data_IF_801378559532
#
_entry.id   IF_801378559532
#
_cell.length_a   1.000
_cell.length_b   1.000
_cell.length_c   1.000
_cell.angle_alpha   90.00
_cell.angle_beta   90.00
_cell.angle_gamma   90.00
#
_symmetry.space_group_name_H-M   'P 1'
#
loop_
_entity.id
_entity.type
_entity.pdbx_description
1 polymer ?
#
# COMPACT_ATOMS: atom_id res chain seq x y z
N UNK A 1 -11.74 71.60 1.42
CA UNK A 1 -11.34 70.29 0.59
C UNK A 1 -10.72 68.95 1.53
N UNK A 2 -11.69 67.99 1.92
CA UNK A 2 -12.05 66.99 2.47
C UNK A 2 -11.62 65.83 1.30
N UNK A 3 -10.89 65.07 1.67
CA UNK A 3 -10.82 63.96 0.67
C UNK A 3 -10.62 62.69 1.53
N UNK A 4 -11.97 62.42 1.49
CA UNK A 4 -12.74 60.76 1.96
C UNK A 4 -11.70 59.56 1.29
N UNK A 5 -10.92 58.62 1.80
CA UNK A 5 -10.19 57.74 1.37
C UNK A 5 -11.00 56.55 1.86
N UNK A 6 -11.96 55.60 0.48
CA UNK A 6 -12.25 54.89 1.07
C UNK A 6 -11.33 54.05 0.32
N UNK A 7 -11.09 52.75 1.76
CA UNK A 7 -10.81 51.65 1.71
C UNK A 7 -11.52 50.43 1.41
N UNK A 8 -11.35 50.38 0.23
CA UNK A 8 -11.98 49.02 -0.32
C UNK A 8 -11.38 47.95 0.23
N UNK A 9 -12.12 47.64 1.23
CA UNK A 9 -11.49 45.94 1.92
C UNK A 9 -11.74 45.46 0.44
N UNK A 10 -11.07 44.28 -0.46
CA UNK A 10 -11.26 43.49 -1.33
C UNK A 10 -11.03 42.14 -0.25
N UNK A 11 -12.26 41.53 -0.14
CA UNK A 11 -11.69 40.21 0.37
C UNK A 11 -11.42 39.18 -0.76
N UNK A 12 -10.12 38.81 -0.28
CA UNK A 12 -9.57 37.84 -1.27
C UNK A 12 -10.09 36.57 -0.52
N UNK A 13 -11.40 36.47 -0.93
CA UNK A 13 -11.63 34.84 -0.73
C UNK A 13 -10.94 33.97 -1.60
N UNK A 14 -9.64 33.31 -0.81
CA UNK A 14 -9.04 32.35 -1.85
C UNK A 14 -9.68 31.12 -1.27
N UNK A 15 -10.76 30.98 -2.58
CA UNK A 15 -11.20 29.62 -1.96
C UNK A 15 -10.26 28.99 -2.49
N UNK A 16 -9.71 28.05 -1.75
CA UNK A 16 -9.00 27.01 -1.90
C UNK A 16 -9.65 26.08 -2.92
N UNK A 17 -9.76 26.32 -4.40
CA UNK A 17 -10.33 24.94 -5.17
C UNK A 17 -9.42 24.16 -4.64
N UNK A 18 -10.01 22.95 -4.46
CA UNK A 18 -9.15 21.75 -4.54
C UNK A 18 -8.83 21.53 -6.25
N UNK A 19 -7.74 21.51 -6.49
CA UNK A 19 -7.16 21.27 -7.95
C UNK A 19 -7.58 19.80 -8.01
N UNK A 20 -8.23 19.45 -9.34
CA UNK A 20 -8.58 18.38 -9.63
C UNK A 20 -6.81 17.50 -9.78
N UNK A 21 -6.77 16.63 -8.97
CA UNK A 21 -5.57 16.28 -9.11
C UNK A 21 -5.78 14.62 -10.17
N UNK A 22 -5.53 14.68 -11.82
CA UNK A 22 -5.65 14.03 -12.70
C UNK A 22 -4.53 12.97 -12.73
N UNK A 23 -4.82 11.91 -12.52
CA UNK A 23 -3.18 10.98 -12.42
C UNK A 23 -3.81 10.09 -13.93
N UNK A 24 -2.71 10.10 -14.56
CA UNK A 24 -2.58 9.19 -15.66
C UNK A 24 -2.26 7.61 -15.88
N UNK A 25 -2.67 6.82 -16.49
CA UNK A 25 -1.81 5.64 -16.54
C UNK A 25 -2.21 5.14 -17.90
N UNK A 26 -1.73 4.10 -17.85
CA UNK A 26 -1.16 2.96 -19.27
C UNK A 26 -1.44 1.38 -18.54
N UNK A 27 -1.72 1.12 -19.75
CA UNK A 27 -2.19 -0.88 -19.59
C UNK A 27 -1.70 -1.08 -20.93
N UNK A 28 -0.50 -2.23 -21.10
CA UNK A 28 0.17 -2.73 -21.88
C UNK A 28 -0.14 -4.17 -21.66
N UNK A 29 0.28 -5.16 -23.03
CA UNK A 29 0.45 -6.63 -22.99
C UNK A 29 2.25 -6.68 -22.90
N UNK A 30 2.97 -7.84 -22.13
CA UNK A 30 3.79 -8.50 -22.09
C UNK A 30 4.68 -7.99 -23.29
N UNK A 31 4.05 -8.78 -24.52
CA UNK A 31 4.86 -8.92 -25.58
C UNK A 31 5.28 -10.37 -26.00
N UNK A 32 6.12 -11.07 -26.90
CA UNK A 32 6.64 -11.91 -27.19
C UNK A 32 7.99 -11.73 -27.60
N UNK A 33 8.67 -10.79 -27.63
CA UNK A 33 10.05 -10.27 -28.09
C UNK A 33 11.01 -10.14 -27.08
N UNK A 34 12.21 -10.44 -26.94
CA UNK A 34 13.27 -10.26 -26.20
C UNK A 34 12.84 -8.78 -25.24
N UNK A 35 12.79 -7.89 -25.72
CA UNK A 35 12.43 -6.60 -25.01
C UNK A 35 11.33 -6.52 -24.70
N UNK A 36 10.16 -7.66 -24.87
CA UNK A 36 8.74 -7.79 -24.26
C UNK A 36 8.19 -6.58 -24.39
N UNK A 37 8.17 -5.27 -25.61
CA UNK A 37 7.46 -4.17 -25.33
C UNK A 37 6.22 -4.76 -25.87
N UNK A 38 4.95 -4.98 -24.97
CA UNK A 38 3.90 -5.26 -25.51
C UNK A 38 2.75 -3.97 -26.43
N UNK A 39 2.05 -4.50 -26.69
CA UNK A 39 1.38 -3.33 -27.37
C UNK A 39 -0.16 -2.67 -26.54
N UNK A 40 -0.31 -1.62 -26.52
CA UNK A 40 -1.60 -0.89 -25.93
C UNK A 40 -2.78 -1.70 -25.21
N UNK A 41 -3.43 -2.10 -24.22
CA UNK A 41 -4.56 -2.69 -24.31
C UNK A 41 -5.59 -1.91 -23.78
N UNK A 42 -6.47 -1.71 -25.32
CA UNK A 42 -8.07 -1.04 -25.26
C UNK A 42 -9.17 -1.96 -24.64
N UNK A 43 -9.64 -1.46 -23.71
CA UNK A 43 -10.80 -1.84 -23.04
C UNK A 43 -10.50 -2.88 -21.76
N UNK A 44 -9.10 -2.41 -21.35
CA UNK A 44 -8.93 -2.65 -20.12
C UNK A 44 -9.85 -1.99 -18.87
N UNK A 45 -10.05 -2.67 -17.76
CA UNK A 45 -11.71 -1.92 -16.66
C UNK A 45 -9.75 -2.06 -15.35
N UNK A 46 -9.79 -0.91 -15.34
CA UNK A 46 -8.97 -0.28 -14.26
C UNK A 46 -10.12 -0.22 -12.78
N UNK A 47 -9.97 -0.65 -11.67
CA UNK A 47 -10.77 -0.29 -10.63
C UNK A 47 -9.67 0.73 -9.27
N UNK A 48 -10.25 1.59 -9.16
CA UNK A 48 -9.43 2.64 -7.89
C UNK A 48 -9.81 1.86 -6.85
N UNK A 49 -9.46 2.21 -5.56
CA UNK A 49 -9.70 2.40 -4.21
C UNK A 49 -10.62 3.48 -4.26
N UNK A 50 -11.70 3.60 -3.93
CA UNK A 50 -12.62 4.79 -3.40
C UNK A 50 -13.36 5.63 -4.55
N UNK A 51 -12.81 4.81 -5.37
CA UNK A 51 -13.51 5.67 -6.74
C UNK A 51 -14.74 4.94 -6.97
N UNK A 52 -15.78 5.28 -7.42
CA UNK A 52 -16.97 4.76 -8.14
C UNK A 52 -16.64 4.12 -9.57
N UNK A 53 -17.00 3.10 -10.33
CA UNK A 53 -16.82 2.49 -11.41
C UNK A 53 -15.39 2.13 -12.08
N UNK A 54 -15.16 1.42 -12.59
CA UNK A 54 -13.69 1.02 -13.51
C UNK A 54 -13.70 2.51 -14.66
N UNK A 55 -12.56 2.51 -14.28
CA UNK A 55 -11.64 3.56 -15.76
C UNK A 55 -11.37 2.78 -16.65
N UNK A 56 -12.11 3.18 -18.10
CA UNK A 56 -11.37 1.79 -19.28
C UNK A 56 -10.67 2.59 -20.23
N UNK A 57 -9.61 2.00 -20.54
CA UNK A 57 -8.52 1.67 -21.41
C UNK A 57 -8.96 2.42 -22.64
N UNK A 58 -8.59 3.70 -23.42
CA UNK A 58 -8.49 3.99 -24.71
C UNK A 58 -7.77 2.88 -25.94
N UNK A 59 -7.92 3.23 -26.78
CA UNK A 59 -7.19 2.42 -28.08
C UNK A 59 -5.90 2.74 -27.78
N UNK A 60 -5.16 3.09 -27.44
CA UNK A 60 -3.83 3.75 -27.02
C UNK A 60 -3.41 2.97 -25.76
N UNK A 61 -4.33 2.65 -24.96
CA UNK A 61 -3.88 1.56 -23.91
C UNK A 61 -4.00 2.91 -22.26
N UNK A 62 -4.11 4.11 -22.77
CA UNK A 62 -4.60 4.85 -21.36
C UNK A 62 -5.94 5.17 -21.09
N UNK A 63 -6.05 5.49 -19.48
CA UNK A 63 -6.74 5.43 -18.95
C UNK A 63 -6.74 6.79 -17.80
N UNK A 64 -7.40 7.88 -17.34
CA UNK A 64 -7.18 8.80 -16.40
C UNK A 64 -8.77 8.42 -15.26
N UNK A 65 -7.97 9.64 -14.06
CA UNK A 65 -9.16 9.49 -13.21
C UNK A 65 -8.77 10.88 -12.10
N UNK A 66 -9.96 11.27 -11.88
CA UNK A 66 -9.46 12.59 -10.56
C UNK A 66 -9.59 11.95 -8.92
N UNK A 67 -8.17 12.18 -7.90
CA UNK A 67 -8.60 11.30 -7.05
C UNK A 67 -8.87 12.61 -6.04
N UNK A 68 -9.77 13.87 -6.43
CA UNK A 68 -10.14 15.33 -5.59
C UNK A 68 -8.59 15.51 -5.02
N UNK A 69 -8.93 16.95 -4.20
CA UNK A 69 -7.50 17.20 -3.75
C UNK A 69 -7.20 16.94 -2.58
N UNK A 70 -5.55 16.74 -2.45
CA UNK A 70 -5.08 16.78 -1.34
C UNK A 70 -4.44 15.32 -0.82
N UNK A 71 -4.87 14.34 -1.86
CA UNK A 71 -4.51 13.28 -1.93
C UNK A 71 -2.58 13.09 -2.03
N UNK A 72 -2.46 12.11 -1.36
CA UNK A 72 -0.53 11.87 -1.79
C UNK A 72 -0.48 10.82 -2.38
N UNK A 73 -1.23 10.00 -2.21
CA UNK A 73 -1.28 8.38 -2.36
C UNK A 73 -2.39 7.99 -2.91
N UNK A 74 -2.83 6.67 -3.88
CA UNK A 74 -3.72 6.18 -4.11
C UNK A 74 -3.40 4.21 -4.34
N UNK A 75 -4.20 3.53 -4.32
CA UNK A 75 -4.25 1.85 -4.46
C UNK A 75 -5.56 2.08 -5.91
N UNK A 76 -4.96 0.73 -6.93
CA UNK A 76 -5.59 0.26 -7.82
C UNK A 76 -5.70 -1.27 -7.16
N UNK A 77 -7.21 -1.58 -6.78
CA UNK A 77 -7.66 -2.78 -6.16
C UNK A 77 -7.49 -4.17 -7.41
N UNK A 78 -7.62 -3.85 -8.52
CA UNK A 78 -7.39 -4.66 -9.43
C UNK A 78 -7.80 -4.40 -11.09
N UNK A 79 -7.46 -4.83 -12.11
CA UNK A 79 -7.20 -5.13 -13.33
C UNK A 79 -7.92 -5.89 -13.93
N UNK A 80 -8.99 -5.49 -14.70
CA UNK A 80 -9.57 -6.98 -15.87
C UNK A 80 -9.39 -6.50 -17.23
N UNK A 81 -9.17 -7.49 -17.63
CA UNK A 81 -9.60 -7.75 -19.62
C UNK A 81 -9.61 -9.38 -19.72
N UNK A 82 -10.74 -9.26 -20.64
CA UNK A 82 -10.75 -10.80 -21.01
C UNK A 82 -9.57 -10.94 -21.42
N UNK A 83 -9.32 -12.28 -20.89
CA UNK A 83 -8.48 -13.43 -21.72
C UNK A 83 -6.94 -12.96 -21.41
N UNK A 84 -6.83 -11.68 -20.44
CA UNK A 84 -4.95 -11.50 -19.73
C UNK A 84 -5.33 -11.21 -18.37
N UNK A 85 -4.47 -11.45 -18.00
CA UNK A 85 -3.84 -11.65 -16.39
C UNK A 85 -2.73 -10.94 -16.40
N UNK A 86 -2.89 -10.25 -14.91
CA UNK A 86 -1.73 -9.26 -14.08
C UNK A 86 -0.50 -9.93 -14.50
N UNK A 87 0.69 -9.52 -14.94
CA UNK A 87 2.10 -9.96 -14.80
C UNK A 87 2.61 -10.21 -12.99
N UNK A 88 2.42 -8.96 -13.12
CA UNK A 88 3.28 -8.93 -11.26
C UNK A 88 1.61 -8.42 -10.48
N UNK A 89 2.14 -8.68 -9.08
CA UNK A 89 1.02 -8.06 -8.56
C UNK A 89 0.98 -6.57 -8.56
N UNK A 90 -0.08 -5.94 -8.26
CA UNK A 90 -0.39 -4.53 -7.98
C UNK A 90 0.45 -4.04 -7.02
N UNK A 91 1.42 -2.99 -6.91
CA UNK A 91 1.38 -2.24 -5.27
C UNK A 91 0.77 -2.05 -4.65
N UNK A 92 0.85 -1.82 -3.20
CA UNK A 92 0.00 -1.58 -2.60
C UNK A 92 -0.72 0.05 -2.32
N UNK A 93 0.17 0.79 -2.79
CA UNK A 93 0.00 1.83 -3.04
C UNK A 93 0.67 2.80 -4.59
N UNK A 94 0.19 3.98 -5.00
CA UNK A 94 0.73 4.80 -5.47
C UNK A 94 1.04 6.25 -5.58
N UNK A 95 1.94 6.59 -5.78
CA UNK A 95 2.18 8.16 -5.48
C UNK A 95 1.56 9.09 -6.79
N UNK A 96 0.49 9.96 -6.10
CA UNK A 96 0.08 10.88 -6.66
C UNK A 96 0.82 12.03 -7.86
N UNK A 97 0.53 12.00 -8.87
CA UNK A 97 1.72 13.02 -9.94
C UNK A 97 2.96 12.88 -10.07
N UNK A 98 3.82 11.59 -9.27
CA UNK A 98 4.96 11.34 -9.94
C UNK A 98 5.42 11.01 -11.26
N UNK A 99 4.48 9.95 -11.61
CA UNK A 99 4.64 9.22 -12.63
C UNK A 99 3.48 8.62 -13.86
N UNK A 100 3.56 8.54 -14.78
CA UNK A 100 2.29 7.75 -15.46
C UNK A 100 2.53 6.14 -14.74
N UNK A 101 1.09 5.59 -14.20
CA UNK A 101 0.97 4.54 -13.80
C UNK A 101 1.09 3.36 -15.25
N UNK A 102 1.80 2.79 -15.17
CA UNK A 102 2.14 1.59 -16.21
C UNK A 102 1.81 0.16 -15.54
N UNK A 103 0.86 -0.52 -15.87
CA UNK A 103 0.52 -2.06 -15.48
C UNK A 103 0.35 -2.66 -16.76
N UNK A 104 0.60 -3.77 -16.78
CA UNK A 104 1.41 -5.37 -17.40
C UNK A 104 0.75 -6.18 -17.28
N UNK A 105 0.20 -6.60 -18.47
CA UNK A 105 -0.76 -7.83 -18.38
C UNK A 105 -0.27 -8.76 -19.72
N UNK A 106 -0.41 -9.68 -19.58
CA UNK A 106 -0.09 -11.05 -19.84
C UNK A 106 -1.55 -12.13 -20.22
N UNK A 107 -1.20 -12.13 -21.73
CA UNK A 107 -2.57 -13.25 -22.43
C UNK A 107 -1.68 -14.73 -22.32
N UNK A 108 -2.83 -15.75 -22.45
CA UNK A 108 -2.30 -17.14 -22.26
C UNK A 108 -1.42 -17.28 -23.55
N UNK A 109 -1.71 -17.22 -25.08
CA UNK A 109 -0.52 -17.19 -25.73
C UNK A 109 0.44 -16.88 -25.81
N UNK A 110 0.77 -15.14 -25.23
CA UNK A 110 2.10 -14.34 -24.82
C UNK A 110 2.74 -15.18 -23.98
N UNK A 111 2.40 -15.99 -22.91
CA UNK A 111 2.63 -16.80 -21.87
C UNK A 111 3.40 -17.98 -22.75
N UNK A 112 2.17 -19.02 -23.25
CA UNK A 112 2.69 -19.81 -24.12
C UNK A 112 3.93 -19.72 -25.11
N UNK A 113 3.84 -19.04 -25.67
CA UNK A 113 5.02 -18.50 -26.62
C UNK A 113 6.31 -18.01 -25.72
N UNK A 114 6.19 -17.14 -24.82
CA UNK A 114 6.91 -16.84 -24.08
C UNK A 114 8.15 -17.94 -23.49
N UNK A 115 6.94 -18.59 -23.07
CA UNK A 115 7.83 -20.06 -22.26
C UNK A 115 8.33 -20.84 -23.43
N UNK A 116 7.89 -21.09 -24.18
CA UNK A 116 8.15 -22.23 -25.38
C UNK A 116 9.85 -21.91 -25.95
N UNK A 117 9.41 -20.35 -26.60
CA UNK A 117 10.92 -19.56 -26.59
C UNK A 117 12.46 -19.90 -25.78
N UNK A 118 11.92 -19.67 -24.55
CA UNK A 118 12.62 -19.83 -23.80
C UNK A 118 13.21 -20.97 -22.92
N UNK A 119 12.42 -22.23 -23.13
CA UNK A 119 12.68 -23.61 -22.95
C UNK A 119 13.70 -23.72 -24.19
N UNK A 120 13.21 -23.85 -25.51
CA UNK A 120 13.92 -24.42 -26.20
C UNK A 120 15.47 -23.46 -26.03
N UNK A 121 16.19 -22.23 -26.26
CA UNK A 121 17.16 -22.09 -26.17
C UNK A 121 17.76 -22.34 -24.76
N UNK A 122 17.24 -22.56 -23.69
CA UNK A 122 18.38 -23.52 -22.23
C UNK A 122 17.90 -24.57 -22.75
N UNK A 123 17.44 -25.57 -23.13
CA UNK A 123 17.42 -27.10 -23.85
C UNK A 123 18.73 -27.13 -24.98
N UNK A 124 18.95 -26.35 -25.43
CA UNK A 124 19.95 -26.27 -26.70
C UNK A 124 21.27 -26.21 -25.74
N UNK A 125 21.16 -25.07 -24.63
CA UNK A 125 22.43 -24.61 -24.02
C UNK A 125 22.76 -26.10 -23.24
N UNK A 126 22.02 -26.64 -22.53
CA UNK A 126 21.99 -27.41 -21.56
C UNK A 126 23.00 -28.85 -22.39
N UNK A 127 22.38 -28.97 -23.91
CA UNK A 127 22.52 -30.13 -24.42
C UNK A 127 23.80 -30.32 -24.85
N UNK A 128 24.56 -28.89 -25.40
CA UNK A 128 25.67 -28.66 -25.54
C UNK A 128 26.85 -27.86 -25.00
N UNK A 129 26.41 -27.86 -23.55
CA UNK A 129 27.17 -27.67 -22.32
C UNK A 129 27.65 -29.16 -21.98
N UNK A 130 26.51 -30.68 -22.10
CA UNK A 130 26.42 -31.88 -21.52
C UNK A 130 27.27 -32.73 -22.48
N UNK A 131 27.11 -32.27 -23.78
CA UNK A 131 27.80 -32.99 -25.15
C UNK A 131 29.48 -32.53 -24.58
N UNK A 132 29.63 -31.21 -24.65
CA UNK A 132 30.84 -30.89 -24.97
C UNK A 132 32.07 -31.52 -23.48
N UNK A 133 31.21 -31.37 -22.20
CA UNK A 133 31.67 -32.12 -21.16
C UNK A 133 31.69 -33.46 -21.09
N UNK A 134 30.63 -33.90 -21.94
CA UNK A 134 30.86 -35.71 -22.14
C UNK A 134 31.85 -35.97 -22.91
N UNK A 135 32.64 -35.31 -23.97
CA UNK A 135 33.22 -35.46 -25.26
C UNK A 135 34.61 -35.26 -24.50
N UNK A 136 34.51 -34.42 -23.17
CA UNK A 136 35.92 -34.06 -22.71
C UNK A 136 36.23 -35.26 -21.72
N UNK A 137 35.19 -35.57 -20.96
CA UNK A 137 35.61 -36.79 -19.90
C UNK A 137 35.92 -38.15 -20.70
N UNK A 138 35.41 -38.44 -21.91
CA UNK A 138 35.81 -39.75 -22.74
C UNK A 138 37.43 -39.39 -23.32
N UNK A 139 37.74 -38.08 -23.60
CA UNK A 139 38.88 -38.45 -24.42
C UNK A 139 40.12 -38.04 -22.70
N UNK A 140 39.33 -38.08 -22.20
CA UNK A 140 40.16 -37.86 -20.44
C UNK A 140 40.90 -39.63 -20.29
N UNK A 141 39.44 -40.16 -20.33
CA UNK A 141 39.62 -42.00 -20.06
C UNK A 141 39.95 -42.41 -20.96
N UNK A 142 39.89 -42.34 -22.13
CA UNK A 142 40.33 -43.03 -23.23
C UNK A 142 42.16 -42.99 -23.26
N UNK A 143 42.35 -41.18 -22.70
CA UNK A 143 44.28 -41.38 -22.72
C UNK A 143 44.52 -42.25 -21.52
N UNK A 144 43.89 -42.11 -20.84
CA UNK A 144 44.31 -42.87 -19.27
C UNK A 144 44.14 -44.19 -19.41
N UNK A 145 43.29 -45.12 -20.32
CA UNK A 145 43.10 -46.38 -20.62
C UNK A 145 44.25 -46.59 -21.32
N UNK A 146 44.31 -45.92 -22.45
CA UNK A 146 46.12 -46.26 -23.06
C UNK A 146 47.30 -46.38 -22.59
N UNK A 147 47.54 -45.41 -21.51
CA UNK A 147 48.29 -45.20 -20.75
C UNK A 147 48.52 -46.68 -19.35
N UNK A 148 47.61 -46.99 -19.39
CA UNK A 148 47.75 -48.42 -18.48
C UNK A 148 47.84 -49.40 -19.26
N UNK A 149 47.32 -49.62 -20.65
CA UNK A 149 47.62 -50.44 -21.74
C UNK A 149 48.96 -50.78 -22.32
N UNK A 150 49.73 -48.92 -22.22
CA UNK A 150 51.33 -49.36 -22.53
C UNK A 150 51.99 -49.63 -21.14
N UNK A 151 51.45 -50.41 -19.82
CA UNK A 151 52.18 -50.89 -19.43
C UNK A 151 53.58 -50.42 -18.41
N UNK A 152 53.36 -49.04 -18.66
CA UNK A 152 54.83 -47.63 -18.27
C UNK A 152 54.93 -47.36 -16.33
N UNK A 153 53.18 -46.98 -15.79
CA UNK A 153 53.31 -46.81 -14.54
C UNK A 153 52.53 -47.63 -13.66
N UNK A 154 52.13 -47.24 -12.30
CA UNK A 154 51.49 -47.69 -11.32
C UNK A 154 50.32 -48.01 -12.07
N UNK A 155 49.40 -49.17 -11.80
CA UNK A 155 48.22 -49.54 -12.38
C UNK A 155 47.42 -48.98 -11.46
N UNK A 156 47.27 -49.11 -9.99
CA UNK A 156 45.73 -48.88 -8.97
C UNK A 156 46.39 -46.73 -8.99
N UNK A 157 47.01 -46.49 -9.33
CA UNK A 157 46.97 -44.83 -9.60
C UNK A 157 46.12 -44.38 -11.16
N UNK A 158 46.19 -45.00 -11.89
CA UNK A 158 45.46 -44.84 -13.29
C UNK A 158 44.07 -45.50 -13.18
N UNK A 159 43.66 -46.60 -12.60
CA UNK A 159 42.41 -47.12 -12.24
C UNK A 159 42.34 -46.30 -11.45
N UNK A 160 41.81 -45.35 -10.33
CA UNK A 160 41.41 -44.80 -9.38
C UNK A 160 41.15 -43.66 -10.42
N UNK A 161 41.82 -43.09 -11.32
CA UNK A 161 41.97 -41.77 -11.95
C UNK A 161 40.26 -42.34 -13.02
N UNK A 162 40.36 -43.40 -13.80
CA UNK A 162 39.54 -43.64 -14.68
C UNK A 162 38.52 -44.38 -14.17
N UNK A 163 38.12 -44.62 -12.39
CA UNK A 163 37.40 -44.98 -11.66
C UNK A 163 36.08 -43.70 -11.57
N UNK A 164 37.52 -42.60 -11.28
CA UNK A 164 36.98 -41.53 -10.57
C UNK A 164 36.05 -40.71 -11.76
N UNK A 165 36.69 -40.75 -13.42
CA UNK A 165 36.31 -40.01 -14.28
C UNK A 165 35.05 -40.55 -14.49
N UNK A 166 34.71 -41.76 -14.68
CA UNK A 166 33.81 -42.84 -15.11
C UNK A 166 32.69 -42.49 -13.96
N UNK A 167 32.61 -42.26 -13.04
CA UNK A 167 31.82 -41.88 -11.95
C UNK A 167 31.40 -40.48 -11.95
N UNK A 168 32.48 -39.14 -12.57
CA UNK A 168 32.18 -38.08 -12.54
C UNK A 168 30.79 -38.21 -13.90
N UNK A 169 31.16 -39.40 -15.32
CA UNK A 169 30.41 -39.40 -16.28
C UNK A 169 28.96 -39.63 -15.56
N UNK A 170 28.96 -40.69 -15.44
CA UNK A 170 27.65 -41.21 -14.66
C UNK A 170 26.68 -39.94 -13.74
N UNK A 171 27.49 -39.42 -12.86
CA UNK A 171 26.97 -37.98 -12.24
C UNK A 171 26.53 -37.05 -13.41
N UNK A 172 26.82 -36.69 -14.46
CA UNK A 172 26.67 -35.91 -15.49
C UNK A 172 25.51 -36.44 -16.17
N UNK A 173 25.53 -37.81 -16.62
CA UNK A 173 24.44 -38.30 -17.14
C UNK A 173 23.46 -37.97 -16.27
N UNK A 174 23.32 -38.60 -15.02
CA UNK A 174 22.17 -38.19 -14.11
C UNK A 174 21.46 -36.82 -14.19
N UNK A 175 22.40 -35.74 -13.89
CA UNK A 175 21.90 -34.20 -14.14
C UNK A 175 21.17 -34.02 -15.30
N UNK A 176 21.51 -34.33 -16.70
CA UNK A 176 21.08 -34.39 -17.96
C UNK A 176 19.69 -35.26 -17.97
N UNK A 177 19.63 -36.21 -17.34
CA UNK A 177 18.19 -36.59 -17.48
C UNK A 177 17.27 -35.89 -16.22
N UNK A 178 17.55 -35.26 -15.52
CA UNK A 178 16.85 -34.39 -15.12
C UNK A 178 16.66 -32.57 -15.69
N UNK A 179 17.36 -32.17 -16.72
CA UNK A 179 17.17 -31.49 -17.54
C UNK A 179 16.03 -30.36 -17.66
N UNK A 180 14.85 -31.00 -17.27
CA UNK A 180 13.69 -30.93 -17.58
C UNK A 180 12.93 -30.23 -16.82
N UNK A 181 13.37 -30.41 -15.26
CA UNK A 181 13.20 -30.46 -14.30
C UNK A 181 13.56 -28.55 -13.86
N UNK A 182 15.17 -28.72 -14.50
CA UNK A 182 15.68 -27.59 -14.39
C UNK A 182 14.91 -25.96 -15.36
N UNK A 183 15.37 -27.03 -16.71
CA UNK A 183 14.15 -26.11 -17.75
C UNK A 183 13.08 -25.67 -17.04
N UNK A 184 12.02 -26.21 -16.23
CA UNK A 184 10.73 -25.45 -16.23
C UNK A 184 11.30 -24.25 -15.44
N UNK A 185 12.08 -24.77 -14.17
CA UNK A 185 12.36 -23.79 -13.20
C UNK A 185 13.01 -22.68 -13.72
N UNK A 186 14.08 -22.09 -14.65
CA UNK A 186 14.24 -21.12 -15.18
C UNK A 186 13.36 -20.72 -16.07
N UNK A 187 12.42 -21.53 -17.06
CA UNK A 187 11.68 -20.63 -17.75
C UNK A 187 9.91 -20.17 -16.59
N UNK A 188 9.65 -20.54 -15.75
CA UNK A 188 9.07 -19.77 -14.54
C UNK A 188 9.44 -18.89 -14.22
N UNK A 189 11.25 -18.26 -13.93
CA UNK A 189 11.51 -17.15 -13.39
C UNK A 189 11.71 -16.10 -14.20
N UNK A 190 11.82 -16.36 -15.75
CA UNK A 190 11.82 -15.59 -16.66
C UNK A 190 11.06 -15.26 -17.51
N UNK A 191 9.64 -16.41 -17.83
CA UNK A 191 8.68 -15.89 -18.40
C UNK A 191 7.34 -14.50 -18.24
N UNK A 192 7.66 -14.56 -16.91
CA UNK A 192 6.71 -13.65 -16.03
C UNK A 192 7.47 -12.04 -15.95
N UNK A 193 8.71 -11.88 -16.35
CA UNK A 193 9.96 -10.60 -16.39
C UNK A 193 9.11 -9.51 -17.39
N UNK A 194 9.29 -8.11 -16.95
CA UNK A 194 8.71 -7.40 -17.78
C UNK A 194 9.86 -6.57 -18.10
N UNK A 195 11.38 -6.31 -18.73
CA UNK A 195 12.90 -5.86 -18.91
C UNK A 195 12.27 -4.11 -19.37
N UNK A 196 11.01 -3.94 -20.15
CA UNK A 196 10.89 -2.53 -20.03
C UNK A 196 10.48 -1.39 -18.60
N UNK A 197 10.10 -2.53 -17.28
CA UNK A 197 10.10 -1.71 -15.93
C UNK A 197 11.16 -1.92 -15.02
N UNK A 198 12.11 -2.79 -15.56
CA UNK A 198 13.77 -2.94 -15.28
C UNK A 198 14.46 -1.91 -15.07
N UNK A 199 15.47 -1.81 -14.08
CA UNK A 199 16.64 -1.10 -14.12
C UNK A 199 17.42 -1.45 -15.32
N UNK A 200 18.51 -0.66 -16.07
CA UNK A 200 18.68 -1.40 -16.98
C UNK A 200 19.94 -2.42 -17.13
N UNK A 201 20.40 -2.50 -16.22
CA UNK A 201 21.55 -3.58 -15.53
C UNK A 201 20.72 -5.28 -15.31
N UNK A 202 19.41 -4.70 -14.69
CA UNK A 202 18.78 -6.12 -14.36
C UNK A 202 18.35 -6.56 -16.02
N UNK A 203 17.71 -5.91 -16.57
CA UNK A 203 17.40 -5.92 -17.67
C UNK A 203 18.17 -6.67 -18.94
N UNK A 204 19.49 -6.14 -18.71
CA UNK A 204 20.61 -6.53 -19.67
C UNK A 204 20.86 -7.83 -19.71
N UNK A 205 20.94 -8.42 -18.17
CA UNK A 205 21.22 -9.38 -17.32
C UNK A 205 20.44 -10.77 -17.67
N UNK A 206 19.12 -9.85 -17.76
CA UNK A 206 18.00 -11.14 -17.99
C UNK A 206 17.49 -11.31 -19.41
N UNK A 207 18.21 -10.86 -20.25
CA UNK A 207 18.07 -10.86 -21.26
C UNK A 207 19.37 -11.80 -22.23
N UNK A 208 20.42 -11.23 -21.30
CA UNK A 208 21.45 -12.05 -21.90
C UNK A 208 21.35 -13.85 -21.49
N UNK A 209 20.78 -14.03 -20.08
CA UNK A 209 20.62 -15.33 -19.70
C UNK A 209 19.57 -15.51 -20.42
N UNK A 210 18.48 -15.40 -20.80
CA UNK A 210 17.08 -15.68 -21.57
C UNK A 210 17.66 -15.85 -22.95
N UNK A 211 18.19 -15.58 -23.46
CA UNK A 211 18.73 -15.14 -25.14
C UNK A 211 20.00 -16.37 -25.35
N UNK A 212 20.57 -17.19 -24.03
CA UNK A 212 21.52 -18.51 -23.79
C UNK A 212 22.85 -17.49 -23.92
N UNK A 213 23.31 -15.96 -24.11
CA UNK A 213 24.33 -15.42 -23.73
C UNK A 213 25.28 -15.51 -22.88
N UNK A 214 25.60 -16.66 -22.28
CA UNK A 214 25.84 -17.06 -20.66
C UNK A 214 27.31 -16.06 -20.64
N UNK A 215 28.11 -16.11 -21.51
CA UNK A 215 28.96 -15.42 -21.48
C UNK A 215 29.33 -14.29 -21.17
N UNK A 216 28.19 -13.34 -21.73
CA UNK A 216 27.92 -11.81 -21.60
C UNK A 216 27.45 -11.45 -20.36
N UNK A 217 26.28 -12.35 -19.74
CA UNK A 217 25.93 -12.69 -18.58
C UNK A 217 26.60 -12.69 -17.42
N UNK A 218 27.42 -13.58 -17.42
CA UNK A 218 28.75 -13.57 -16.26
C UNK A 218 29.68 -12.52 -16.57
N UNK A 219 30.24 -11.91 -17.78
CA UNK A 219 30.89 -10.93 -17.67
C UNK A 219 30.02 -9.39 -16.88
N UNK A 220 28.77 -9.42 -17.32
CA UNK A 220 27.77 -8.28 -16.64
C UNK A 220 28.38 -8.61 -15.11
N UNK A 221 27.48 -9.47 -14.68
CA UNK A 221 27.58 -10.20 -13.14
C UNK A 221 29.19 -10.01 -12.39
N UNK A 222 30.12 -9.77 -13.01
CA UNK A 222 31.79 -10.06 -13.11
C UNK A 222 32.25 -8.55 -12.59
N UNK A 223 30.89 -7.41 -13.04
CA UNK A 223 31.60 -5.91 -12.96
C UNK A 223 30.46 -5.36 -11.76
N UNK A 224 29.65 -6.14 -11.36
CA UNK A 224 28.85 -6.10 -9.72
C UNK A 224 29.60 -6.62 -9.02
N UNK A 225 30.15 -5.63 -7.69
CA UNK A 225 30.30 -6.13 -6.69
C UNK A 225 29.46 -6.54 -5.28
N UNK A 226 28.61 -7.75 -5.98
CA UNK A 226 27.56 -8.29 -5.07
C UNK A 226 28.09 -8.18 -3.72
N UNK A 227 29.02 -8.35 -3.26
CA UNK A 227 29.09 -8.25 -1.82
C UNK A 227 29.18 -6.92 -1.09
N UNK A 228 29.53 -5.84 -1.78
CA UNK A 228 29.20 -4.71 -1.56
C UNK A 228 27.78 -4.22 -1.69
N UNK A 229 26.63 -4.47 -2.60
CA UNK A 229 25.90 -4.83 -2.36
C UNK A 229 24.73 -5.38 -1.51
N UNK A 230 25.34 -6.46 -1.02
CA UNK A 230 25.00 -7.34 0.12
C UNK A 230 25.21 -6.20 1.87
N UNK A 231 26.16 -5.85 1.72
CA UNK A 231 26.24 -4.09 2.69
C UNK A 231 25.66 -3.49 2.91
N UNK A 232 25.44 -3.19 1.35
CA UNK A 232 24.71 -1.64 1.72
C UNK A 232 23.43 -2.05 2.23
N UNK A 233 23.02 -3.30 1.78
CA UNK A 233 21.15 -3.58 2.04
C UNK A 233 21.02 -3.84 3.78
N UNK A 234 22.27 -4.40 4.45
CA UNK A 234 22.74 -4.67 5.56
C UNK A 234 22.67 -3.42 6.66
N UNK A 235 22.99 -2.45 5.75
CA UNK A 235 23.56 -0.96 6.64
C UNK A 235 22.08 -0.38 6.15
N UNK A 236 21.17 -0.06 5.29
CA UNK A 236 20.34 0.11 5.04
C UNK A 236 19.02 -0.34 5.74
N UNK A 237 18.80 -1.37 6.22
CA UNK A 237 18.07 -2.22 6.88
C UNK A 237 18.55 -2.01 8.61
N UNK A 238 19.41 -1.69 9.34
CA UNK A 238 19.91 -1.18 10.20
C UNK A 238 19.17 0.02 10.58
N UNK A 239 19.39 1.26 9.31
CA UNK A 239 19.31 2.39 9.32
C UNK A 239 17.17 2.52 9.86
N UNK A 240 17.07 1.60 8.96
CA UNK A 240 15.57 1.25 9.13
C UNK A 240 14.86 1.21 10.48
N UNK A 241 15.68 -0.33 11.43
CA UNK A 241 15.28 -0.40 12.34
C UNK A 241 15.53 1.26 13.06
N UNK A 242 16.83 1.30 13.26
CA UNK A 242 17.08 2.40 14.50
C UNK A 242 16.11 3.58 13.86
N UNK A 243 15.89 4.06 13.05
CA UNK A 243 14.47 4.82 12.44
C UNK A 243 13.34 4.46 13.13
N UNK A 244 13.19 3.22 13.13
CA UNK A 244 11.74 2.80 13.61
C UNK A 244 11.59 2.66 15.06
N UNK A 245 12.79 2.67 15.50
CA UNK A 245 12.83 2.60 17.34
C UNK A 245 13.11 3.79 17.53
N UNK A 246 13.49 4.74 17.05
CA UNK A 246 13.61 6.34 17.28
C UNK A 246 12.05 6.80 17.33
N UNK A 247 11.26 6.51 16.03
CA UNK A 247 9.87 7.62 16.02
C UNK A 247 8.88 6.22 16.95
N UNK A 248 9.16 5.23 17.62
CA UNK A 248 8.05 4.77 18.41
C UNK A 248 8.68 5.30 20.18
N UNK A 249 9.37 5.78 20.03
CA UNK A 249 10.04 6.53 21.39
C UNK A 249 9.58 8.11 21.53
N UNK A 250 9.60 8.71 20.18
CA UNK A 250 8.86 9.99 19.78
C UNK A 250 7.47 9.42 20.04
N UNK A 251 6.72 8.84 19.67
CA UNK A 251 5.65 8.37 19.73
C UNK A 251 5.29 8.29 21.20
N UNK A 252 5.87 7.56 22.30
CA UNK A 252 5.69 7.58 23.15
C UNK A 252 5.52 8.82 24.09
N UNK A 253 7.00 9.53 23.50
CA UNK A 253 7.04 11.27 24.51
C UNK A 253 5.95 11.78 24.30
N UNK A 254 5.76 12.05 22.59
CA UNK A 254 4.27 12.55 22.52
C UNK A 254 3.00 12.20 22.97
N UNK A 255 2.33 10.86 23.56
CA UNK A 255 1.97 10.58 24.33
C UNK A 255 1.49 11.13 26.10
N UNK A 256 2.92 10.87 26.37
CA UNK A 256 2.84 11.26 27.42
C UNK A 256 3.22 12.62 28.14
N UNK A 257 3.12 13.28 26.73
CA UNK A 257 2.77 14.94 26.77
C UNK A 257 1.57 15.66 26.81
N UNK A 258 0.38 15.05 26.19
CA UNK A 258 -0.53 14.92 25.75
C UNK A 258 -1.54 14.58 27.38
N UNK A 259 -0.95 13.74 27.65
CA UNK A 259 -1.46 12.80 28.93
C UNK A 259 -1.41 14.08 30.42
N UNK A 260 0.07 14.51 30.09
CA UNK A 260 0.17 15.95 31.51
C UNK A 260 -0.28 16.86 30.64
N UNK A 261 -0.67 17.14 29.80
CA UNK A 261 -1.23 18.37 29.39
C UNK A 261 -3.31 18.38 29.43
N UNK A 262 -3.30 17.35 29.43
CA UNK A 262 -4.77 16.87 29.42
C UNK A 262 -4.93 16.91 30.91
N UNK A 263 -4.64 16.00 31.90
CA UNK A 263 -4.67 16.08 33.28
C UNK A 263 -4.36 17.31 34.05
N UNK A 264 -3.67 18.30 33.80
CA UNK A 264 -3.52 19.96 34.01
C UNK A 264 -4.65 20.71 33.28
N UNK A 265 -5.19 20.88 31.87
CA UNK A 265 -6.10 21.62 31.82
C UNK A 265 -7.63 20.52 32.60
N UNK A 266 -7.97 19.49 32.91
CA UNK A 266 -8.88 18.95 33.40
C UNK A 266 -8.79 19.59 34.46
N UNK A 267 -7.60 19.63 35.65
CA UNK A 267 -7.42 20.16 36.96
C UNK A 267 -8.25 21.65 37.19
N UNK A 268 -7.47 22.51 36.32
CA UNK A 268 -7.92 23.61 36.41
C UNK A 268 -9.42 24.05 35.77
N UNK A 269 -9.94 22.86 34.67
CA UNK A 269 -11.16 23.06 34.54
C UNK A 269 -12.22 22.69 35.76
N UNK A 270 -11.78 21.59 36.51
CA UNK A 270 -12.75 21.47 37.83
C UNK A 270 -12.54 22.15 38.58
N UNK A 271 -11.19 23.30 39.12
CA UNK A 271 -11.32 24.29 40.06
C UNK A 271 -12.08 25.45 39.43
N UNK A 272 -12.09 25.76 38.53
CA UNK A 272 -13.04 26.82 37.90
C UNK A 272 -14.41 26.48 37.96
N UNK A 273 -14.88 25.03 37.73
CA UNK A 273 -16.44 25.00 37.94
C UNK A 273 -16.67 24.78 39.67
N UNK A 274 -15.31 24.42 40.13
CA UNK A 274 -15.96 24.75 42.16
C UNK A 274 -16.04 26.00 42.57
N UNK A 275 -15.32 26.73 41.58
CA UNK A 275 -15.37 28.39 41.68
C UNK A 275 -16.94 28.93 41.58
N UNK A 276 -17.45 28.46 40.68
CA UNK A 276 -18.25 28.83 39.83
C UNK A 276 -17.77 29.64 38.59
N UNK A 277 -16.34 29.97 37.89
CA UNK A 277 -16.03 30.62 37.27
C UNK A 277 -16.24 29.64 35.45
N UNK A 278 -17.52 30.37 35.50
CA UNK A 278 -17.73 29.22 34.29
C UNK A 278 -17.02 29.95 32.97
N UNK A 279 -16.55 31.45 32.89
CA UNK A 279 -16.29 31.90 31.44
C UNK A 279 -14.70 30.87 31.40
N UNK A 280 -14.09 30.87 32.58
CA UNK A 280 -12.77 30.71 32.75
C UNK A 280 -12.69 29.23 32.49
N UNK A 281 -13.50 28.16 33.63
CA UNK A 281 -14.01 26.94 33.07
C UNK A 281 -14.25 26.64 31.08
N UNK A 282 -14.56 27.53 30.22
CA UNK A 282 -14.98 27.15 29.12
C UNK A 282 -13.45 27.43 28.46
N UNK A 283 -12.61 28.40 28.98
CA UNK A 283 -11.48 28.32 28.44
C UNK A 283 -10.43 27.02 28.45
N UNK A 284 -10.60 26.52 29.56
CA UNK A 284 -9.67 25.16 30.18
C UNK A 284 -10.25 24.28 28.92
N UNK A 285 -11.33 24.03 29.24
CA UNK A 285 -11.93 22.75 28.70
C UNK A 285 -12.29 22.86 27.01
N UNK A 286 -11.90 24.27 26.60
CA UNK A 286 -11.58 24.18 25.02
C UNK A 286 -10.39 23.74 24.93
N UNK A 287 -9.58 24.18 25.85
CA UNK A 287 -7.90 23.63 25.59
C UNK A 287 -7.80 22.62 25.65
N UNK A 288 -8.47 21.56 26.80
CA UNK A 288 -8.09 19.91 26.86
C UNK A 288 -8.86 19.46 25.76
N UNK A 289 -9.95 20.09 25.05
CA UNK A 289 -9.87 19.14 23.93
C UNK A 289 -8.95 19.88 22.83
N UNK A 290 -8.80 20.79 22.71
CA UNK A 290 -7.65 20.92 21.66
C UNK A 290 -6.31 20.24 21.55
N UNK A 291 -5.84 19.92 22.78
CA UNK A 291 -4.31 19.13 22.93
C UNK A 291 -4.91 17.73 22.46
N UNK A 292 -5.73 17.40 22.54
CA UNK A 292 -5.97 15.45 22.22
C UNK A 292 -7.48 15.71 21.35
N UNK A 293 -7.25 16.24 19.92
CA UNK A 293 -8.50 16.19 19.05
C UNK A 293 -8.88 15.18 18.44
N UNK A 294 -8.37 13.77 19.01
CA UNK A 294 -8.86 12.25 18.64
C UNK A 294 -9.75 11.80 19.70
N UNK A 295 -9.31 11.98 21.14
CA UNK A 295 -9.81 11.91 22.17
C UNK A 295 -11.53 12.24 22.14
N UNK A 296 -12.27 11.32 22.19
CA UNK A 296 -13.58 11.70 22.24
C UNK A 296 -14.24 12.17 22.98
N UNK A 297 -13.82 11.59 24.19
CA UNK A 297 -14.59 11.88 25.63
C UNK A 297 -13.99 13.56 25.94
N UNK A 298 -12.58 14.01 25.73
CA UNK A 298 -12.84 15.20 25.73
C UNK A 298 -12.91 16.17 25.13
N UNK A 299 -13.12 15.89 23.74
CA UNK A 299 -13.90 16.94 22.77
C UNK A 299 -15.42 17.11 22.77
N UNK A 300 -15.71 15.74 23.25
CA UNK A 300 -17.71 15.44 23.27
C UNK A 300 -17.62 16.56 25.10
N UNK A 301 -16.81 16.06 25.86
CA UNK A 301 -16.88 16.89 27.25
C UNK A 301 -16.96 18.39 26.88
N UNK A 302 -16.38 19.11 26.08
CA UNK A 302 -16.45 20.33 25.32
C UNK A 302 -17.17 21.10 24.98
N UNK A 303 -17.86 20.30 23.70
CA UNK A 303 -19.29 20.65 23.11
C UNK A 303 -19.94 20.60 24.16
N UNK A 304 -20.27 19.43 25.12
CA UNK A 304 -21.39 19.71 25.97
C UNK A 304 -21.94 20.41 26.63
N UNK A 305 -20.65 20.74 27.54
CA UNK A 305 -19.79 22.08 28.04
C UNK A 305 -20.40 23.10 27.34
N UNK A 306 -20.00 23.29 26.20
CA UNK A 306 -20.04 25.09 25.36
C UNK A 306 -21.88 25.33 25.30
N UNK A 307 -22.23 24.17 24.95
CA UNK A 307 -23.83 24.01 24.49
C UNK A 307 -24.31 24.46 25.99
N UNK A 308 -24.48 24.15 26.66
CA UNK A 308 -24.70 24.04 28.37
C UNK A 308 -24.82 25.52 29.03
N UNK A 309 -23.67 26.57 28.50
CA UNK A 309 -23.13 27.83 28.81
C UNK A 309 -23.66 28.49 27.74
N UNK A 310 -24.66 28.09 26.67
CA UNK A 310 -24.82 28.62 25.35
C UNK A 310 -23.79 29.59 24.38
N UNK A 311 -22.61 28.69 24.28
CA UNK A 311 -21.90 29.28 23.54
C UNK A 311 -22.28 27.86 22.18
N UNK A 312 -23.83 28.15 21.33
CA UNK A 312 -23.78 27.29 20.68
C UNK A 312 -22.81 27.07 19.16
N UNK A 313 -22.88 28.28 18.47
CA UNK A 313 -22.04 28.05 17.47
C UNK A 313 -20.58 27.32 17.88
N UNK A 314 -20.11 27.86 18.48
CA UNK A 314 -18.45 26.68 19.36
C UNK A 314 -19.19 25.25 19.61
N UNK A 315 -19.52 25.00 20.03
CA UNK A 315 -20.59 23.65 20.50
C UNK A 315 -20.53 22.86 19.36
N UNK A 316 -21.54 23.23 18.64
CA UNK A 316 -21.27 23.12 17.11
C UNK A 316 -19.84 22.58 16.39
N UNK A 317 -19.57 23.45 16.51
CA UNK A 317 -18.01 22.91 15.61
C UNK A 317 -17.29 21.81 16.21
N UNK A 318 -17.66 21.89 18.10
CA UNK A 318 -16.52 20.21 18.78
C UNK A 318 -17.66 19.72 18.43
N UNK A 319 -18.40 18.87 18.22
CA UNK A 319 -19.74 18.10 17.08
C UNK A 319 -19.21 17.88 16.00
N UNK A 320 -18.87 18.72 15.44
CA UNK A 320 -18.64 18.42 14.10
C UNK A 320 -17.21 17.74 13.53
N UNK A 321 -16.42 18.49 14.40
CA UNK A 321 -14.71 17.86 14.58
C UNK A 321 -14.59 16.26 14.82
N UNK A 322 -15.62 15.90 15.99
CA UNK A 322 -15.78 14.39 16.29
C UNK A 322 -16.26 13.74 15.07
N UNK A 323 -17.49 14.13 14.71
CA UNK A 323 -18.09 13.22 12.88
C UNK A 323 -17.21 13.58 11.93
N UNK A 324 -16.70 14.31 12.07
CA UNK A 324 -15.42 14.28 10.97
C UNK A 324 -14.04 13.18 11.20
N UNK A 325 -14.00 13.61 12.38
CA UNK A 325 -12.90 12.61 12.92
C UNK A 325 -13.45 10.76 12.40
N UNK A 326 -14.56 10.83 12.77
CA UNK A 326 -15.44 9.56 12.83
C UNK A 326 -15.33 9.09 11.12
N UNK A 327 -15.74 9.73 10.26
CA UNK A 327 -15.94 9.55 9.07
C UNK A 327 -14.47 8.96 8.21
N UNK A 328 -13.05 9.66 9.24
CA UNK A 328 -12.03 9.79 8.27
C UNK A 328 -11.32 7.99 9.03
N UNK A 329 -11.99 7.57 10.36
CA UNK A 329 -10.48 6.88 11.33
C UNK A 329 -11.43 5.36 11.59
N UNK A 330 -13.02 5.81 11.83
CA UNK A 330 -14.26 4.38 12.69
C UNK A 330 -13.71 4.02 13.44
N UNK A 331 -13.14 5.31 14.85
CA UNK A 331 -12.62 4.84 16.12
C UNK A 331 -13.87 5.06 17.10
N UNK A 332 -14.98 5.74 17.00
CA UNK A 332 -16.27 5.89 17.86
C UNK A 332 -17.23 4.53 17.62
N UNK A 333 -17.76 4.20 19.34
CA UNK A 333 -18.60 3.25 19.08
C UNK A 333 -20.05 4.05 18.94
N UNK A 334 -20.91 2.86 18.51
CA UNK A 334 -22.50 3.65 17.83
C UNK A 334 -22.63 3.62 19.19
N UNK A 335 -22.57 3.37 20.30
CA UNK A 335 -23.32 4.52 21.63
C UNK A 335 -22.40 5.62 21.29
N UNK A 336 -21.50 5.31 21.33
CA UNK A 336 -20.64 7.63 21.39
C UNK A 336 -21.45 8.06 20.21
N UNK A 337 -21.56 7.89 18.73
CA UNK A 337 -22.17 8.03 17.71
C UNK A 337 -24.13 8.50 18.11
N UNK A 338 -24.33 7.43 18.71
CA UNK A 338 -25.83 7.76 19.05
C UNK A 338 -26.07 8.80 20.36
N UNK A 339 -25.00 9.17 20.71
CA UNK A 339 -25.28 9.95 21.91
C UNK A 339 -24.74 11.48 21.65
N UNK A 340 -23.76 11.76 20.48
CA UNK A 340 -23.36 12.62 19.45
C UNK A 340 -24.50 13.60 19.02
N UNK A 341 -25.29 12.46 18.37
CA UNK A 341 -26.59 12.59 17.47
C UNK A 341 -27.79 13.24 18.68
N UNK A 342 -27.93 12.77 19.94
CA UNK A 342 -28.78 13.43 20.64
C UNK A 342 -28.61 15.09 21.11
N UNK A 343 -27.34 14.68 21.51
CA UNK A 343 -26.42 16.60 22.09
C UNK A 343 -26.58 17.04 20.77
N UNK A 344 -26.37 16.90 19.72
CA UNK A 344 -26.65 17.84 18.45
C UNK A 344 -27.61 18.01 18.18
N UNK A 345 -28.65 17.42 18.34
CA UNK A 345 -30.66 17.51 18.44
C UNK A 345 -31.15 18.72 19.57
N UNK A 346 -29.81 18.56 20.17
CA UNK A 346 -30.83 19.44 21.80
C UNK A 346 -29.98 20.62 21.45
N UNK A 347 -28.82 20.69 20.97
CA UNK A 347 -28.43 22.10 20.17
C UNK A 347 -29.32 22.76 19.23
N UNK A 348 -29.30 21.84 18.39
CA UNK A 348 -30.44 22.69 17.42
C UNK A 348 -31.80 22.97 17.52
N UNK A 349 -32.28 22.34 19.00
CA UNK A 349 -33.87 22.43 19.45
C UNK A 349 -33.38 24.06 20.35
N UNK A 350 -32.30 24.20 20.99
CA UNK A 350 -32.35 25.45 21.65
C UNK A 350 -31.70 26.29 20.50
N UNK A 351 -31.27 26.19 19.80
CA UNK A 351 -31.24 27.30 18.47
C UNK A 351 -32.39 27.38 17.61
N UNK A 352 -33.51 27.06 17.95
CA UNK A 352 -35.06 26.56 17.01
C UNK A 352 -34.70 26.23 15.20
N UNK A 353 -33.36 25.15 15.39
CA UNK A 353 -33.29 24.13 14.21
C UNK A 353 -33.94 23.38 14.26
N UNK A 354 -35.60 23.51 14.53
CA UNK A 354 -36.04 22.10 15.21
C UNK A 354 -36.01 20.78 13.72
N UNK A 355 -36.27 21.27 12.23
CA UNK A 355 -36.11 20.09 11.18
C UNK A 355 -34.42 19.58 11.75
N UNK A 356 -33.73 20.04 11.72
CA UNK A 356 -32.12 19.62 12.35
C UNK A 356 -32.51 18.64 13.28
N UNK A 357 -32.88 19.42 14.05
CA UNK A 357 -32.81 18.12 15.75
C UNK A 357 -33.98 17.23 15.58
N UNK A 358 -34.88 16.87 14.76
CA UNK A 358 -35.29 15.53 14.65
C UNK A 358 -34.45 15.09 13.31
N UNK A 359 -33.71 15.57 12.43
CA UNK A 359 -33.25 14.09 11.84
C UNK A 359 -32.28 13.97 12.54
N UNK A 360 -31.15 14.56 13.37
CA UNK A 360 -30.19 13.90 14.42
C UNK A 360 -30.89 12.84 14.90
N UNK A 361 -32.35 13.36 16.08
CA UNK A 361 -32.86 12.40 16.77
C UNK A 361 -33.22 10.98 16.26
N UNK A 362 -33.88 11.07 15.28
CA UNK A 362 -34.32 9.94 13.95
C UNK A 362 -33.10 9.05 13.81
N UNK A 363 -31.83 9.74 13.09
CA UNK A 363 -30.66 8.96 13.36
C UNK A 363 -29.84 8.55 14.64
N UNK A 364 -30.00 9.25 15.61
CA UNK A 364 -29.64 8.24 16.95
C UNK A 364 -30.22 7.20 17.59
N UNK A 365 -32.17 8.12 17.27
CA UNK A 365 -32.23 6.60 17.68
C UNK A 365 -32.68 5.44 16.92
N UNK A 366 -32.63 5.58 15.73
CA UNK A 366 -32.22 4.13 14.44
C UNK A 366 -31.15 3.23 15.57
N UNK A 367 -29.86 3.98 15.80
CA UNK A 367 -28.83 3.49 16.38
C UNK A 367 -29.07 2.45 18.00
N UNK A 368 -29.66 3.41 19.04
CA UNK A 368 -30.03 3.07 20.19
C UNK A 368 -31.08 1.78 20.15
N UNK A 369 -31.87 1.59 19.00
CA UNK A 369 -32.83 0.42 19.05
C UNK A 369 -32.43 -0.56 18.46
N UNK A 370 -31.01 -0.49 17.24
CA UNK A 370 -30.38 -1.52 16.91
C UNK A 370 -29.85 -2.23 18.25
N UNK A 371 -28.70 -1.40 19.06
CA UNK A 371 -28.04 -1.45 20.66
C UNK A 371 -28.96 -2.29 21.53
N UNK A 372 -30.30 -1.74 21.57
CA UNK A 372 -31.17 -2.40 22.44
C UNK A 372 -31.43 -3.43 21.85
N UNK A 373 -31.71 -3.95 20.91
CA UNK A 373 -32.16 -5.34 20.76
C UNK A 373 -30.87 -6.15 21.07
N UNK A 374 -29.35 -5.99 20.98
CA UNK A 374 -28.39 -6.67 21.43
C UNK A 374 -28.18 -6.54 23.24
N UNK A 375 -28.78 -5.57 23.78
CA UNK A 375 -28.32 -5.38 25.32
C UNK A 375 -29.33 -4.26 25.60
N UNK A 376 -30.78 -4.65 26.18
CA UNK A 376 -31.91 -4.04 26.59
C UNK A 376 -31.39 -2.97 27.90
N UNK A 377 -31.24 -3.95 28.76
CA UNK A 377 -30.90 -3.30 30.22
C UNK A 377 -29.86 -2.39 30.20
N UNK A 378 -28.89 -1.93 29.29
CA UNK A 378 -27.81 -0.99 28.80
C UNK A 378 -28.11 0.01 28.50
N UNK A 379 -29.37 0.11 27.10
CA UNK A 379 -29.61 1.17 26.19
C UNK A 379 -30.77 1.88 26.19
N UNK A 380 -31.92 1.04 26.86
CA UNK A 380 -33.40 1.50 27.06
C UNK A 380 -33.53 2.57 27.78
N UNK A 381 -32.64 3.08 29.28
CA UNK A 381 -32.76 4.51 29.32
C UNK A 381 -32.30 5.44 28.01
N UNK A 382 -31.42 5.09 27.11
CA UNK A 382 -30.51 6.52 26.77
C UNK A 382 -31.99 6.26 25.35
N UNK A 383 -32.45 5.12 24.91
CA UNK A 383 -33.19 5.06 23.76
C UNK A 383 -34.35 6.31 24.11
N UNK A 384 -34.97 5.78 25.38
CA UNK A 384 -36.47 6.40 26.32
C UNK A 384 -36.17 8.03 25.91
N UNK A 385 -34.76 8.33 26.59
CA UNK A 385 -34.33 9.98 26.55
C UNK A 385 -34.54 10.57 24.94
N UNK A 386 -34.13 9.65 24.16
CA UNK A 386 -33.90 10.33 22.53
C UNK A 386 -35.45 10.33 22.34
N UNK A 387 -36.14 9.26 22.36
CA UNK A 387 -37.82 9.73 22.16
C UNK A 387 -38.25 10.84 23.12
N UNK A 388 -38.09 10.76 24.32
CA UNK A 388 -38.49 11.77 24.98
C UNK A 388 -38.28 13.37 24.43
N UNK A 389 -36.75 13.50 24.09
CA UNK A 389 -36.73 14.88 23.33
C UNK A 389 -37.28 14.56 21.86
N UNK A 390 -37.22 13.96 20.98
CA UNK A 390 -37.86 13.74 19.89
C UNK A 390 -38.99 14.68 20.10
N UNK A 391 -40.45 13.85 21.34
CA UNK A 391 -42.14 14.78 21.52
C UNK A 391 -41.82 16.04 21.58
N UNK A 392 -40.66 16.45 22.45
CA UNK A 392 -40.39 17.70 23.01
C UNK A 392 -39.98 18.78 21.49
N UNK A 393 -39.98 18.57 20.37
CA UNK A 393 -39.90 19.05 19.29
C UNK A 393 -41.25 19.27 18.65
N UNK A 394 -42.21 18.11 18.62
CA UNK A 394 -43.42 18.37 18.16
C UNK A 394 -44.21 19.25 18.90
#
# INVERSE_FOLDING_TARGET
MKRTLSVLFALLLTGITASAQIQNGYVRSQGTSYNRTGSPLKGARVFVKGLNGAKVTATNGTFNFNLGGGKTQFSISTVTLKGYSLLSPLPPAYNVGKATVEIVMQSREERIQNEARISKIIEERITKSYDAKTKELQKKIAALEKALSDKKRNSNELESQIRSLKEQMGNLDNQYLKRNELIDKIVEEYVNLDYATMDNRKAELCLYIESGELEKADSLLNTIDIYKEMNDIKTLNQDIEEKESMLEKEKEIRKNKIETACMYWRGKYNIAIQNMQYDSAAVYIRNLADVDTCNFENVFDCANYLREQNYFKEAEEYYNKILKTEQENQLISNNQIAALYNNLALLYSGTQRFKESEEMLKAGIQIYERLEKENQKVYESDLATSYNNLANIY
#
